data_IF_894234448046
#
_entry.id   IF_894234448046
#
_cell.length_a   1.000
_cell.length_b   1.000
_cell.length_c   1.000
_cell.angle_alpha   90.00
_cell.angle_beta   90.00
_cell.angle_gamma   90.00
#
_symmetry.space_group_name_H-M   'P 1'
#
loop_
_entity.id
_entity.type
_entity.pdbx_description
1 polymer ?
#
# COMPACT_ATOMS: atom_id res chain seq x y z
N UNK A 1 -21.86 -0.04 -13.09
CA UNK A 1 -20.81 -0.70 -13.85
C UNK A 1 -19.42 -1.10 -12.63
N UNK A 2 -19.40 -2.36 -13.28
CA UNK A 2 -18.13 -2.98 -12.56
C UNK A 2 -17.03 -3.46 -13.62
N UNK A 3 -16.08 -3.53 -13.02
CA UNK A 3 -14.88 -4.37 -13.41
C UNK A 3 -14.24 -5.17 -13.45
N UNK A 4 -14.65 -6.42 -13.74
CA UNK A 4 -14.22 -7.81 -13.55
C UNK A 4 -11.99 -8.02 -13.70
N UNK A 5 -11.80 -8.21 -12.28
CA UNK A 5 -10.44 -8.42 -11.91
C UNK A 5 -10.18 -9.83 -11.26
N UNK A 6 -9.25 -10.50 -12.24
CA UNK A 6 -8.45 -11.42 -11.73
C UNK A 6 -7.25 -11.38 -11.16
N UNK A 7 -7.18 -11.33 -9.70
CA UNK A 7 -5.66 -11.67 -9.08
C UNK A 7 -5.57 -12.87 -8.12
N UNK A 8 -4.57 -13.50 -7.94
CA UNK A 8 -4.42 -14.24 -7.35
C UNK A 8 -5.17 -16.14 -7.77
N UNK A 9 -5.40 -15.57 -8.93
CA UNK A 9 -6.54 -16.84 -9.45
C UNK A 9 -7.77 -16.91 -9.13
N UNK A 10 -8.44 -15.61 -8.36
CA UNK A 10 -9.59 -15.57 -7.98
C UNK A 10 -10.18 -14.26 -8.63
N UNK A 11 -11.62 -14.27 -9.05
CA UNK A 11 -12.63 -12.92 -9.68
C UNK A 11 -13.31 -12.04 -8.77
N UNK A 12 -12.98 -10.97 -8.77
CA UNK A 12 -14.00 -9.93 -7.86
C UNK A 12 -14.56 -9.26 -9.02
N UNK A 13 -15.81 -8.43 -9.30
CA UNK A 13 -16.49 -7.76 -10.01
C UNK A 13 -16.09 -6.28 -8.77
N UNK A 14 -15.34 -5.20 -9.06
CA UNK A 14 -15.12 -3.90 -8.82
C UNK A 14 -16.13 -2.65 -9.27
N UNK A 15 -16.61 -2.25 -8.31
CA UNK A 15 -17.49 -0.90 -9.24
C UNK A 15 -16.53 0.01 -9.67
N UNK A 16 -16.46 0.66 -10.49
CA UNK A 16 -16.61 1.65 -11.41
C UNK A 16 -17.15 3.19 -10.58
N UNK A 17 -16.23 3.69 -10.20
CA UNK A 17 -16.47 5.17 -9.21
C UNK A 17 -15.52 6.46 -9.63
N UNK A 18 -16.95 7.48 -9.96
CA UNK A 18 -16.41 8.75 -10.86
C UNK A 18 -15.31 9.64 -9.35
N UNK A 19 -14.37 9.84 -9.71
CA UNK A 19 -13.43 10.49 -9.26
C UNK A 19 -13.60 12.05 -9.66
N UNK A 20 -14.03 12.58 -11.05
CA UNK A 20 -14.48 13.15 -11.11
C UNK A 20 -14.80 13.29 -12.77
N UNK A 21 -15.37 14.57 -13.18
CA UNK A 21 -16.29 14.46 -14.75
C UNK A 21 -14.95 13.37 -16.15
N UNK A 22 -13.74 13.79 -15.61
CA UNK A 22 -13.02 12.91 -16.82
C UNK A 22 -12.64 11.80 -16.28
N UNK A 23 -12.63 10.98 -15.11
CA UNK A 23 -11.72 10.13 -14.27
C UNK A 23 -13.22 9.08 -13.57
N UNK A 24 -12.49 8.24 -13.94
CA UNK A 24 -13.46 6.91 -12.97
C UNK A 24 -12.22 5.85 -12.77
N UNK A 25 -12.23 5.26 -11.30
CA UNK A 25 -11.20 4.13 -10.58
C UNK A 25 -12.29 3.26 -10.39
N UNK A 26 -11.69 2.23 -10.45
CA UNK A 26 -11.97 0.75 -9.85
C UNK A 26 -11.86 0.52 -8.25
N UNK A 27 -12.86 0.68 -7.59
CA UNK A 27 -13.30 0.70 -6.13
C UNK A 27 -12.35 -1.10 -5.55
N UNK A 28 -11.27 -0.77 -5.33
CA UNK A 28 -10.92 -2.00 -4.46
C UNK A 28 -10.31 -1.88 -3.33
N UNK A 29 -11.61 -3.32 -2.68
CA UNK A 29 -11.54 -3.01 -1.02
C UNK A 29 -11.05 -4.18 -0.43
N UNK A 30 -10.00 -4.68 0.19
CA UNK A 30 -9.72 -5.40 0.89
C UNK A 30 -10.63 -6.13 1.96
N UNK A 31 -10.90 -5.22 3.11
CA UNK A 31 -11.46 -5.67 3.80
C UNK A 31 -12.49 -6.32 3.44
N UNK A 32 -12.44 -7.25 4.72
CA UNK A 32 -13.90 -8.42 4.76
C UNK A 32 -13.58 -9.85 4.32
N UNK A 33 -12.79 -9.75 2.53
CA UNK A 33 -12.45 -10.97 1.76
C UNK A 33 -11.05 -11.09 2.49
N UNK A 34 -11.56 -12.25 3.06
CA UNK A 34 -10.55 -12.75 3.56
C UNK A 34 -10.02 -13.84 2.59
N UNK A 35 -10.82 -15.15 1.87
CA UNK A 35 -10.03 -15.56 0.96
C UNK A 35 -9.12 -14.86 -0.06
N UNK A 36 -9.86 -13.50 -0.80
CA UNK A 36 -8.73 -12.91 -1.42
C UNK A 36 -7.09 -12.63 -0.27
N UNK A 37 -7.52 -11.73 0.48
CA UNK A 37 -6.36 -11.61 1.21
C UNK A 37 -5.54 -12.77 1.47
N UNK A 38 -5.78 -14.23 1.77
CA UNK A 38 -5.10 -15.56 2.04
C UNK A 38 -4.74 -15.61 0.80
N UNK A 39 -4.98 -15.62 -0.42
CA UNK A 39 -4.42 -15.93 -1.73
C UNK A 39 -3.57 -14.67 -2.28
N UNK A 40 -3.91 -13.59 -1.99
CA UNK A 40 -2.89 -12.02 -2.36
C UNK A 40 -1.83 -12.48 -1.34
N UNK A 41 -1.59 -12.57 -0.23
CA UNK A 41 -0.97 -12.76 0.77
C UNK A 41 0.44 -14.19 0.66
N UNK A 42 -0.57 -14.97 0.35
CA UNK A 42 0.50 -16.27 -0.49
C UNK A 42 1.31 -15.97 -1.96
N UNK A 43 0.63 -15.57 -2.87
CA UNK A 43 1.48 -14.80 -3.93
C UNK A 43 2.38 -13.81 -3.70
N UNK A 44 1.95 -12.82 -3.34
CA UNK A 44 3.50 -12.00 -2.62
C UNK A 44 4.59 -12.17 -2.42
N UNK A 45 4.14 -13.38 -1.20
CA UNK A 45 5.45 -13.52 -0.45
C UNK A 45 6.29 -14.75 -1.32
N UNK A 46 5.92 -15.29 -2.63
CA UNK A 46 6.50 -16.12 -3.31
C UNK A 46 7.65 -15.07 -3.92
N UNK A 47 6.84 -13.92 -4.14
CA UNK A 47 8.29 -12.42 -4.79
C UNK A 47 8.34 -11.48 -3.84
N UNK A 48 8.17 -12.07 -2.49
CA UNK A 48 9.04 -11.35 -1.25
C UNK A 48 10.30 -10.95 -1.74
N UNK A 49 10.97 -10.66 -1.42
CA UNK A 49 12.78 -10.08 -1.09
C UNK A 49 12.90 -10.69 0.38
N UNK A 50 14.04 -11.04 0.93
CA UNK A 50 14.40 -11.15 2.11
C UNK A 50 14.14 -9.76 2.97
N UNK A 51 13.41 -9.94 4.13
CA UNK A 51 13.45 -8.72 4.71
C UNK A 51 12.82 -9.09 6.50
N UNK A 52 13.30 -8.18 7.57
CA UNK A 52 13.22 -8.43 8.56
C UNK A 52 11.87 -8.01 9.11
N UNK A 53 11.19 -6.99 8.48
CA UNK A 53 9.92 -6.35 8.87
C UNK A 53 9.20 -6.08 7.65
N UNK A 54 7.84 -6.16 7.92
CA UNK A 54 6.62 -5.29 7.05
C UNK A 54 6.08 -4.15 7.70
N UNK A 55 6.32 -3.29 6.94
CA UNK A 55 5.44 -1.67 7.28
C UNK A 55 4.41 -1.63 6.14
N UNK A 56 3.29 -1.38 6.86
CA UNK A 56 2.25 -0.55 6.46
C UNK A 56 1.64 1.10 6.78
N UNK A 57 0.68 1.64 5.98
CA UNK A 57 0.18 2.69 6.26
C UNK A 57 -1.13 1.93 6.77
N UNK A 58 -2.03 2.36 7.33
CA UNK A 58 -3.46 2.32 7.74
C UNK A 58 -3.98 3.12 6.40
N UNK A 59 -5.31 2.71 5.94
CA UNK A 59 -5.59 1.35 6.64
C UNK A 59 -6.04 0.35 6.40
N UNK A 60 -5.94 0.32 5.09
CA UNK A 60 -6.35 -1.07 3.76
C UNK A 60 -5.20 -2.01 3.60
N UNK A 61 -3.99 -1.54 3.91
CA UNK A 61 -2.83 -2.84 3.59
C UNK A 61 -2.65 -3.59 4.53
N UNK A 62 -3.84 -3.11 6.06
CA UNK A 62 -3.44 -3.54 7.20
C UNK A 62 -3.80 -5.26 7.10
N UNK A 63 -4.73 -5.37 6.40
CA UNK A 63 -5.23 -6.83 6.32
C UNK A 63 -4.36 -7.65 5.78
N UNK A 64 -3.78 -7.10 4.69
CA UNK A 64 -2.60 -7.85 3.53
C UNK A 64 -1.30 -8.20 4.81
N UNK A 65 -0.98 -7.42 5.29
CA UNK A 65 0.54 -7.04 6.34
C UNK A 65 0.12 -8.17 7.27
N UNK A 66 -0.99 -8.03 8.24
CA UNK A 66 -0.88 -8.87 9.31
C UNK A 66 -1.43 -10.48 8.53
N UNK A 67 -1.52 -10.93 7.18
CA UNK A 67 -1.96 -12.09 6.75
C UNK A 67 -0.39 -12.48 5.96
N UNK A 68 0.58 -11.69 5.67
CA UNK A 68 1.56 -11.80 5.03
C UNK A 68 2.84 -12.51 6.30
N UNK A 69 2.24 -11.86 7.16
CA UNK A 69 2.87 -11.89 8.54
C UNK A 69 2.99 -13.40 9.28
N UNK A 70 1.44 -13.30 9.36
CA UNK A 70 0.81 -14.84 9.98
C UNK A 70 1.66 -15.95 8.85
N UNK A 71 1.21 -16.19 7.60
CA UNK A 71 1.95 -17.00 6.78
C UNK A 71 3.60 -17.27 6.88
N UNK A 72 4.14 -16.22 7.00
CA UNK A 72 5.69 -16.33 7.01
C UNK A 72 6.29 -16.48 8.52
N UNK A 73 5.34 -16.51 8.71
CA UNK A 73 5.61 -16.84 10.41
C UNK A 73 6.15 -15.25 11.12
N UNK A 74 6.00 -14.48 10.63
CA UNK A 74 6.87 -13.11 11.64
C UNK A 74 5.91 -13.06 12.95
N UNK A 75 6.58 -12.43 14.22
CA UNK A 75 6.28 -12.33 14.84
C UNK A 75 5.68 -10.79 15.47
N UNK A 76 5.85 -9.55 14.23
CA UNK A 76 5.28 -8.33 14.16
C UNK A 76 5.53 -7.69 12.61
N UNK A 77 4.85 -6.94 12.76
CA UNK A 77 4.45 -6.06 11.49
C UNK A 77 4.23 -4.79 12.26
N UNK A 78 4.71 -3.37 11.63
CA UNK A 78 4.73 -1.89 11.51
C UNK A 78 3.17 -1.62 10.94
N UNK A 79 2.21 -0.76 11.62
CA UNK A 79 1.36 0.15 11.29
C UNK A 79 1.70 1.16 10.81
N UNK A 80 1.85 2.31 9.98
CA UNK A 80 2.13 3.71 10.32
C UNK A 80 0.90 4.34 9.96
N UNK A 81 0.56 5.22 11.04
CA UNK A 81 -1.08 6.20 11.43
C UNK A 81 -0.88 7.55 11.05
N UNK A 82 -1.73 7.58 10.64
CA UNK A 82 -1.75 8.87 10.15
C UNK A 82 -1.82 10.54 11.10
N UNK A 83 -2.27 10.06 12.50
CA UNK A 83 -2.20 10.73 13.41
C UNK A 83 -1.37 10.09 14.26
N UNK A 84 -0.89 10.77 15.69
CA UNK A 84 -0.37 10.25 17.04
C UNK A 84 -1.47 9.79 17.75
N UNK A 85 -1.23 8.69 18.48
CA UNK A 85 -1.84 7.76 19.42
C UNK A 85 -1.85 8.11 20.87
N UNK A 86 -2.48 7.88 21.82
CA UNK A 86 -1.88 8.05 22.64
C UNK A 86 -2.15 7.31 23.68
N UNK A 87 -1.60 5.79 23.31
CA UNK A 87 -1.04 4.92 23.52
C UNK A 87 0.82 5.03 22.84
N UNK A 88 1.07 6.15 21.83
CA UNK A 88 2.21 5.75 21.63
C UNK A 88 3.29 7.09 22.38
N UNK A 89 4.69 6.33 22.62
CA UNK A 89 5.26 7.01 23.17
C UNK A 89 6.55 7.47 22.31
N UNK A 90 6.91 8.99 23.31
CA UNK A 90 8.04 8.97 21.92
C UNK A 90 7.41 9.11 20.55
N UNK A 91 6.66 9.41 20.01
CA UNK A 91 5.55 9.93 19.02
C UNK A 91 7.44 9.79 17.82
N UNK A 92 7.50 9.09 17.01
CA UNK A 92 8.23 9.03 15.97
C UNK A 92 7.22 9.95 14.94
N UNK A 93 7.71 10.70 13.84
CA UNK A 93 6.78 10.85 12.46
C UNK A 93 7.78 11.64 11.21
N UNK A 94 6.74 11.69 10.71
CA UNK A 94 7.48 12.80 9.07
C UNK A 94 6.02 13.11 8.48
N UNK A 95 6.00 14.32 7.80
CA UNK A 95 5.32 14.79 7.28
C UNK A 95 6.15 15.18 5.67
N UNK A 96 5.26 14.94 4.86
CA UNK A 96 5.28 14.61 3.24
C UNK A 96 4.53 15.31 2.41
N UNK A 97 4.83 16.78 2.34
CA UNK A 97 3.80 17.08 1.30
C UNK A 97 3.83 16.48 -0.70
N UNK A 98 2.66 16.91 -0.63
CA UNK A 98 2.24 15.91 -2.16
C UNK A 98 3.01 16.97 -3.17
N UNK A 99 3.72 16.50 -4.34
CA UNK A 99 3.97 17.64 -5.58
C UNK A 99 2.49 17.66 -6.39
N UNK A 100 1.51 17.19 -6.38
CA UNK A 100 0.64 16.92 -7.42
C UNK A 100 -0.63 18.29 -6.45
N UNK A 101 -0.83 18.15 -5.02
CA UNK A 101 -1.89 18.69 -4.18
C UNK A 101 -1.09 19.65 -3.00
N UNK A 102 -1.74 20.59 -2.49
CA UNK A 102 -0.64 21.13 -1.48
C UNK A 102 -1.58 20.23 -0.06
N UNK A 103 -1.36 19.53 -0.11
CA UNK A 103 -1.66 18.18 1.10
C UNK A 103 -0.18 17.84 1.44
N UNK A 104 -0.57 17.94 3.00
CA UNK A 104 0.55 16.89 3.40
C UNK A 104 0.32 16.04 3.88
N UNK A 105 0.91 15.00 3.89
CA UNK A 105 0.59 13.48 4.53
C UNK A 105 2.12 13.40 5.73
N UNK A 106 1.18 13.08 6.77
CA UNK A 106 1.55 12.45 8.16
C UNK A 106 1.54 11.04 8.32
N UNK A 107 2.83 10.53 8.81
CA UNK A 107 2.62 9.24 8.88
C UNK A 107 3.69 8.93 10.62
N UNK A 108 2.99 8.23 11.36
CA UNK A 108 3.51 8.03 12.94
C UNK A 108 3.73 6.45 13.27
N UNK A 109 5.22 6.32 13.77
CA UNK A 109 5.33 5.16 14.50
C UNK A 109 5.52 5.60 15.92
N UNK A 110 5.04 4.98 16.71
CA UNK A 110 5.41 4.52 18.33
C UNK A 110 7.10 4.59 18.56
N UNK A 111 7.80 5.04 19.46
CA UNK A 111 9.16 5.30 19.63
C UNK A 111 9.88 3.84 19.72
N UNK A 112 9.36 3.05 20.57
CA UNK A 112 9.97 1.51 20.24
C UNK A 112 10.25 1.28 19.01
N UNK A 113 8.80 1.11 18.55
CA UNK A 113 8.72 0.33 17.38
C UNK A 113 9.80 1.20 15.86
N UNK A 114 9.88 2.75 16.02
CA UNK A 114 10.84 3.12 15.46
C UNK A 114 12.36 2.93 15.63
N UNK A 115 12.52 2.29 16.74
CA UNK A 115 13.69 1.82 16.83
C UNK A 115 14.09 0.30 17.09
N UNK A 116 12.93 -0.37 16.69
CA UNK A 116 13.54 -1.99 16.17
C UNK A 116 13.44 -1.70 14.66
N UNK A 117 13.32 -0.56 13.93
CA UNK A 117 13.49 -0.61 12.66
C UNK A 117 15.20 -0.48 12.55
N UNK A 118 15.75 0.22 13.14
CA UNK A 118 17.39 1.07 12.70
C UNK A 118 17.89 -0.44 12.44
N UNK A 119 18.50 -0.11 11.11
CA UNK A 119 19.35 -1.12 10.50
C UNK A 119 18.82 -2.18 9.96
N UNK A 120 17.46 -2.57 9.82
CA UNK A 120 16.46 -3.80 9.67
C UNK A 120 16.02 -3.59 8.20
N UNK A 121 15.80 -4.58 7.41
CA UNK A 121 15.33 -4.61 6.08
C UNK A 121 14.11 -4.58 5.86
N UNK A 122 13.44 -3.35 5.80
CA UNK A 122 12.14 -3.24 6.14
C UNK A 122 11.48 -3.28 4.34
N UNK A 123 10.14 -4.38 4.32
CA UNK A 123 9.30 -4.52 3.18
C UNK A 123 8.13 -3.33 3.49
N UNK A 124 7.91 -2.50 2.29
CA UNK A 124 6.84 -1.89 2.54
C UNK A 124 5.89 -2.18 1.66
N UNK A 125 4.63 -2.08 2.16
CA UNK A 125 3.35 -2.84 1.75
C UNK A 125 1.94 -1.96 2.06
N UNK A 126 1.29 -2.14 0.65
CA UNK A 126 0.09 -1.39 0.26
C UNK A 126 -0.75 -2.72 -0.22
N UNK A 127 -1.97 -2.41 -0.22
CA UNK A 127 -3.39 -2.99 -1.29
C UNK A 127 -2.91 -2.63 -2.14
N UNK A 128 -3.00 -1.28 -2.69
CA UNK A 128 -2.75 -0.66 -4.29
C UNK A 128 -1.90 0.50 -4.32
N UNK A 129 -0.76 0.28 -5.34
CA UNK A 129 -0.21 1.58 -5.73
C UNK A 129 -0.25 2.61 -6.68
N UNK A 130 -0.91 3.54 -6.52
CA UNK A 130 -1.12 4.83 -7.53
C UNK A 130 -0.27 5.64 -7.95
N UNK A 131 -0.46 6.66 -7.63
CA UNK A 131 0.41 7.84 -7.41
C UNK A 131 1.70 7.93 -7.30
N UNK A 132 1.68 7.45 -6.03
CA UNK A 132 2.89 6.70 -5.05
C UNK A 132 3.06 7.63 -3.96
N UNK A 133 2.16 8.56 -3.61
CA UNK A 133 1.99 9.55 -2.75
C UNK A 133 2.00 9.08 -0.84
N UNK A 134 1.65 7.85 -1.05
CA UNK A 134 1.77 6.95 0.58
C UNK A 134 2.20 6.51 0.79
N UNK A 135 2.98 5.91 -0.72
CA UNK A 135 4.43 4.77 -1.09
C UNK A 135 5.34 5.92 -0.59
N UNK A 136 5.80 7.18 -0.84
CA UNK A 136 6.80 8.08 -0.35
C UNK A 136 7.05 8.02 1.44
N UNK A 137 5.51 8.71 1.72
CA UNK A 137 5.25 8.99 2.85
C UNK A 137 6.04 7.51 3.63
N UNK A 138 5.54 6.76 3.59
CA UNK A 138 6.27 5.86 4.46
C UNK A 138 7.64 5.17 3.96
N UNK A 139 8.10 5.61 2.71
CA UNK A 139 9.44 5.43 2.31
C UNK A 139 10.63 6.43 3.42
N UNK A 140 10.01 7.64 3.86
CA UNK A 140 10.64 8.91 4.36
C UNK A 140 10.60 8.40 5.62
N UNK A 141 9.47 7.71 6.42
CA UNK A 141 9.28 7.27 8.12
C UNK A 141 10.27 6.17 8.08
N UNK A 142 10.45 5.55 7.20
CA UNK A 142 11.23 3.83 6.99
C UNK A 142 12.92 4.69 7.15
N UNK A 143 13.33 5.70 6.30
CA UNK A 143 14.60 5.90 6.28
C UNK A 143 14.94 7.00 7.47
N UNK A 144 14.25 7.77 7.43
CA UNK A 144 13.92 8.80 8.94
C UNK A 144 14.11 7.75 10.35
N UNK A 145 13.63 6.55 10.07
CA UNK A 145 13.91 5.24 11.48
C UNK A 145 15.14 4.54 11.70
N UNK A 146 16.14 4.85 10.45
CA UNK A 146 17.36 4.33 10.04
C UNK A 146 17.12 2.96 9.37
N UNK A 147 16.00 2.65 9.05
CA UNK A 147 15.75 1.60 8.01
C UNK A 147 16.01 1.29 6.90
N UNK A 148 16.36 -0.15 6.06
CA UNK A 148 17.00 -0.33 5.02
C UNK A 148 15.44 -0.61 3.92
N UNK A 149 14.80 -0.05 3.08
CA UNK A 149 13.96 -0.08 2.13
C UNK A 149 14.67 -1.37 1.59
N UNK A 150 13.90 -2.58 1.59
CA UNK A 150 14.37 -3.99 0.72
C UNK A 150 13.44 -4.10 -0.22
N UNK A 151 12.33 -3.68 -0.21
CA UNK A 151 11.27 -3.61 -1.26
C UNK A 151 9.92 -3.38 -1.02
N UNK A 152 9.16 -2.88 -2.53
CA UNK A 152 7.65 -2.24 -2.20
C UNK A 152 6.91 -3.00 -2.89
N UNK A 153 6.35 -3.05 -2.15
CA UNK A 153 5.14 -4.19 -2.69
C UNK A 153 3.42 -4.19 -3.00
N UNK A 154 2.76 -4.31 -3.68
CA UNK A 154 1.52 -3.75 -3.14
C UNK A 154 0.49 -5.20 -4.03
N UNK A 155 -0.79 -5.15 -4.12
CA UNK A 155 -1.44 -6.15 -4.48
C UNK A 155 -1.90 -5.85 -6.10
N UNK A 156 -2.00 -4.33 -5.95
CA UNK A 156 -2.19 -3.82 -7.44
C UNK A 156 -1.57 -2.56 -7.59
N UNK A 157 -1.25 -2.32 -8.82
CA UNK A 157 -0.66 -0.93 -9.33
C UNK A 157 -1.37 -0.53 -10.42
N UNK A 158 -2.22 0.53 -9.95
CA UNK A 158 -3.01 1.71 -10.83
C UNK A 158 -2.37 2.44 -11.48
N UNK A 159 -3.06 2.55 -12.49
CA UNK A 159 -2.39 3.53 -13.72
C UNK A 159 -0.84 3.56 -13.78
N UNK A 160 -0.18 4.30 -13.93
CA UNK A 160 1.15 4.48 -14.03
C UNK A 160 1.75 3.56 -13.73
N UNK A 161 1.14 3.50 -12.08
CA UNK A 161 2.11 2.34 -11.39
C UNK A 161 2.51 1.12 -11.97
N UNK A 162 1.92 1.11 -12.65
CA UNK A 162 2.47 -0.32 -13.05
C UNK A 162 3.18 -0.70 -14.55
N UNK A 163 4.36 0.31 -14.51
CA UNK A 163 5.76 0.78 -15.30
C UNK A 163 6.42 0.98 -14.49
N UNK A 164 6.17 0.89 -12.76
CA UNK A 164 7.42 1.33 -11.84
C UNK A 164 8.28 -0.25 -12.08
N UNK A 165 9.86 -0.04 -11.95
CA UNK A 165 10.94 -1.24 -11.77
C UNK A 165 11.30 -1.23 -9.98
N UNK A 166 10.54 -0.02 -9.61
CA UNK A 166 11.27 -0.55 -8.20
C UNK A 166 9.88 -0.74 -7.11
N UNK A 167 8.45 -1.27 -7.82
CA UNK A 167 7.83 -1.61 -7.06
C UNK A 167 7.85 -3.26 -7.66
N UNK A 168 6.92 -4.39 -6.89
CA UNK A 168 6.45 -5.99 -6.90
C UNK A 168 4.78 -5.80 -6.79
N UNK A 169 4.05 -6.05 -7.66
CA UNK A 169 2.52 -6.19 -7.87
C UNK A 169 1.76 -7.12 -8.24
N UNK A 170 0.90 -7.70 -8.26
CA UNK A 170 0.38 -8.86 -8.77
C UNK A 170 -0.49 -8.69 -9.82
N UNK A 171 -1.29 -7.41 -10.23
CA UNK A 171 -1.70 -7.50 -11.16
C UNK A 171 -1.91 -5.98 -11.27
N UNK A 172 -1.83 -4.91 -12.81
CA UNK A 172 -2.02 -3.86 -12.88
C UNK A 172 -3.90 -3.67 -12.57
N UNK A 173 -4.25 -2.61 -12.34
CA UNK A 173 -5.12 -1.92 -12.70
C UNK A 173 -5.61 -0.39 -13.32
N UNK A 174 -6.45 -0.65 -14.12
CA UNK A 174 -6.61 -0.02 -15.07
C UNK A 174 -7.41 1.26 -14.32
N UNK A 175 -7.09 2.74 -14.83
CA UNK A 175 -7.91 3.38 -14.82
C UNK A 175 -8.97 4.11 -15.95
N UNK A 176 -10.19 4.84 -16.28
CA UNK A 176 -10.91 4.67 -16.71
C UNK A 176 -11.37 6.19 -17.24
N UNK A 177 -10.58 6.64 -17.92
CA UNK A 177 -10.72 7.86 -18.47
C UNK A 177 -12.67 7.74 -19.39
N UNK A 178 -13.78 9.03 -18.69
CA UNK A 178 -14.17 9.59 -19.93
C UNK A 178 -14.27 9.86 -21.45
N UNK A 179 -14.43 8.94 -22.21
CA UNK A 179 -14.45 9.29 -23.60
C UNK A 179 -15.14 10.70 -23.80
N UNK A 180 -14.39 11.98 -23.85
CA UNK A 180 -15.52 13.13 -24.25
C UNK A 180 -16.00 12.79 -25.45
N UNK A 181 -17.33 12.61 -25.83
CA UNK A 181 -17.76 12.60 -27.08
C UNK A 181 -17.98 14.04 -27.92
N UNK A 182 -16.44 13.94 -28.37
CA UNK A 182 -16.39 15.41 -29.41
C UNK A 182 -17.66 15.33 -30.24
N UNK A 183 -18.80 15.91 -30.28
CA UNK A 183 -19.91 16.26 -31.04
C UNK A 183 -19.12 17.17 -32.03
N UNK A 184 -18.80 16.73 -33.18
CA UNK A 184 -18.68 17.44 -34.56
C UNK A 184 -19.96 18.50 -34.47
#
# INVERSE_FOLDING_TARGET
MYYRMRVAGLERDLPICPVNDNLSIAGFIIFGDQELTVACARELLKKAPEYDYIITAEAKGIPLAHEMARQAGDKKYFVARKGPKLYMRDTFGVAVRSITTDKEQHLYLDGQDAKLIKGKRVLILDDVISTGESLKALEALVEKAGGIICGRMAILAEGDAKDRKDIIYLEPLPLFLSLIHISE
#
